data_IF_522479493222
#
_entry.id   IF_522479493222
#
_cell.length_a   1.000
_cell.length_b   1.000
_cell.length_c   1.000
_cell.angle_alpha   90.00
_cell.angle_beta   90.00
_cell.angle_gamma   90.00
#
_symmetry.space_group_name_H-M   'P 1'
#
loop_
_entity.id
_entity.type
_entity.pdbx_description
1 polymer ?
#
# COMPACT_ATOMS: atom_id res chain seq x y z
N UNK A 1 -16.01 2.20 15.21
CA UNK A 1 -14.96 2.54 14.68
C UNK A 1 -14.79 3.65 13.82
N UNK A 2 -13.16 3.74 13.89
CA UNK A 2 -12.74 5.38 13.51
C UNK A 2 -11.65 4.78 12.06
N UNK A 3 -12.69 5.89 10.78
CA UNK A 3 -12.47 5.17 10.02
C UNK A 3 -10.72 6.20 9.23
N UNK A 4 -9.48 5.48 8.72
CA UNK A 4 -8.58 6.64 8.30
C UNK A 4 -8.34 6.24 7.16
N UNK A 5 -7.15 7.44 6.26
CA UNK A 5 -6.34 7.56 5.16
C UNK A 5 -5.05 7.53 5.52
N UNK A 6 -4.08 6.72 5.32
CA UNK A 6 -2.84 6.76 4.84
C UNK A 6 -1.95 6.79 3.59
N UNK A 7 -1.03 7.25 4.04
CA UNK A 7 0.11 7.45 2.18
C UNK A 7 1.10 6.89 2.84
N UNK A 8 1.70 5.42 1.89
CA UNK A 8 2.62 4.99 2.20
C UNK A 8 3.62 5.20 1.33
N UNK A 9 4.74 5.00 1.47
CA UNK A 9 6.20 5.07 0.37
C UNK A 9 6.79 4.54 1.54
N UNK A 10 7.37 3.02 0.71
CA UNK A 10 8.21 1.72 0.90
C UNK A 10 9.38 1.83 0.51
N UNK A 11 10.69 1.84 0.54
CA UNK A 11 12.12 1.77 -0.27
C UNK A 11 12.67 0.20 0.18
N UNK A 12 13.67 0.35 -0.37
CA UNK A 12 14.21 -0.55 0.10
C UNK A 12 14.17 -1.93 -1.62
N UNK A 13 14.33 -3.39 -1.59
CA UNK A 13 14.31 -4.11 -2.22
C UNK A 13 12.94 -4.45 -2.50
N UNK A 14 11.89 -3.76 -3.09
CA UNK A 14 10.65 -3.68 -3.20
C UNK A 14 9.93 -3.99 -4.56
N UNK A 15 10.61 -3.80 -5.68
CA UNK A 15 10.33 -3.99 -7.01
C UNK A 15 10.79 -5.18 -7.56
N UNK A 16 9.69 -5.59 -8.37
CA UNK A 16 10.46 -7.17 -9.21
C UNK A 16 10.08 -8.11 -8.23
N UNK A 17 9.35 -7.97 -7.06
CA UNK A 17 9.67 -9.22 -5.80
C UNK A 17 8.10 -9.46 -5.93
N UNK A 18 6.99 -9.51 -6.64
CA UNK A 18 5.61 -9.47 -5.95
C UNK A 18 5.40 -8.64 -4.90
N UNK A 19 5.71 -7.91 -4.69
CA UNK A 19 5.39 -6.49 -3.23
C UNK A 19 3.58 -6.05 -3.59
N UNK A 20 3.60 -5.61 -5.13
CA UNK A 20 2.16 -5.04 -5.28
C UNK A 20 0.87 -5.99 -5.05
N UNK A 21 1.25 -7.10 -5.61
CA UNK A 21 0.26 -8.05 -6.05
C UNK A 21 0.03 -9.04 -4.21
N UNK A 22 0.93 -8.72 -3.77
CA UNK A 22 1.25 -9.46 -2.38
C UNK A 22 0.44 -8.44 -1.56
N UNK A 23 0.83 -7.17 -1.41
CA UNK A 23 -0.04 -5.97 -0.61
C UNK A 23 -1.82 -6.03 -1.03
N UNK A 24 -1.94 -6.43 -2.16
CA UNK A 24 -3.24 -6.34 -2.39
C UNK A 24 -3.61 -7.22 -1.80
N UNK A 25 -3.36 -8.58 -1.95
CA UNK A 25 -4.12 -9.93 -1.12
C UNK A 25 -4.15 -9.54 0.61
N UNK A 26 -3.20 -8.87 1.02
CA UNK A 26 -3.05 -8.27 2.42
C UNK A 26 -4.30 -7.18 2.56
N UNK A 27 -4.44 -6.53 2.07
CA UNK A 27 -5.48 -5.51 2.16
C UNK A 27 -6.88 -6.17 2.19
N UNK A 28 -6.91 -6.88 0.83
CA UNK A 28 -8.09 -7.41 0.51
C UNK A 28 -9.04 -8.20 2.02
N UNK A 29 -7.90 -8.88 2.23
CA UNK A 29 -7.81 -9.53 3.35
C UNK A 29 -8.50 -8.88 4.61
N UNK A 30 -7.88 -7.52 4.89
CA UNK A 30 -8.67 -6.74 5.83
C UNK A 30 -9.45 -5.69 5.82
N UNK A 31 -9.95 -5.46 4.81
CA UNK A 31 -11.10 -4.83 4.35
C UNK A 31 -10.32 -3.62 4.23
N UNK A 32 -9.48 -3.21 3.57
CA UNK A 32 -8.56 -1.69 3.35
C UNK A 32 -8.87 -1.55 1.55
N UNK A 33 -8.67 -0.70 1.11
CA UNK A 33 -9.45 -0.10 -0.12
C UNK A 33 -8.11 1.05 -0.30
N UNK A 34 -8.13 0.90 -1.34
CA UNK A 34 -7.06 1.87 -2.10
C UNK A 34 -6.58 1.70 -3.42
N UNK A 35 -5.01 1.91 -3.40
CA UNK A 35 -4.19 1.37 -4.65
C UNK A 35 -2.66 1.33 -4.07
N UNK A 36 -1.83 0.58 -4.69
CA UNK A 36 -0.09 0.34 -4.71
C UNK A 36 0.32 0.76 -6.26
N UNK A 37 1.60 1.21 -6.58
CA UNK A 37 1.77 1.59 -7.41
C UNK A 37 3.79 1.35 -7.51
N UNK A 38 4.05 1.09 -8.37
CA UNK A 38 5.58 1.21 -7.99
C UNK A 38 5.73 2.68 -8.94
N UNK A 39 7.18 3.33 -8.25
CA UNK A 39 7.73 4.29 -8.37
C UNK A 39 8.73 4.12 -9.07
N UNK A 40 9.29 5.44 -10.22
CA UNK A 40 10.31 5.47 -11.21
C UNK A 40 11.56 5.33 -10.09
N UNK A 41 12.01 5.84 -8.51
CA UNK A 41 12.85 5.62 -8.09
C UNK A 41 12.87 4.49 -6.98
N UNK A 42 12.29 3.61 -7.51
CA UNK A 42 12.62 1.38 -6.93
C UNK A 42 11.71 1.86 -5.98
N UNK A 43 10.89 3.09 -5.25
CA UNK A 43 9.78 3.04 -3.85
C UNK A 43 8.27 2.41 -4.75
N UNK A 44 8.12 2.21 -3.80
CA UNK A 44 6.73 1.53 -4.08
C UNK A 44 5.60 2.34 -2.90
N UNK A 45 4.28 2.93 -3.75
CA UNK A 45 3.65 4.03 -3.31
C UNK A 45 2.32 3.75 -2.76
N UNK A 46 1.71 3.59 -1.96
CA UNK A 46 0.16 3.23 -1.79
C UNK A 46 -0.85 4.27 -0.97
N UNK A 47 -1.64 4.18 -1.13
CA UNK A 47 -2.96 5.07 -0.76
C UNK A 47 -3.74 3.71 0.37
N UNK A 48 -4.27 3.54 1.39
CA UNK A 48 -4.87 2.85 2.38
C UNK A 48 -6.15 3.47 3.12
N UNK A 49 -6.95 3.17 2.93
CA UNK A 49 -8.38 3.75 3.33
C UNK A 49 -9.30 2.51 3.96
N UNK A 50 -9.43 2.36 5.33
CA UNK A 50 -10.56 1.95 5.98
C UNK A 50 -10.34 1.96 7.56
N UNK A 51 -10.80 0.90 8.10
CA UNK A 51 -10.91 0.54 9.82
C UNK A 51 -9.30 1.05 10.36
N UNK A 52 -9.37 1.57 11.29
CA UNK A 52 -7.92 1.95 11.59
C UNK A 52 -7.04 1.27 12.10
N UNK A 53 -7.74 -0.19 12.49
CA UNK A 53 -7.32 -1.19 13.54
C UNK A 53 -6.28 -2.49 12.27
N UNK A 54 -7.63 -2.30 11.26
CA UNK A 54 -7.35 -3.08 9.64
C UNK A 54 -6.17 -2.39 8.85
N UNK A 55 -5.79 -1.10 8.76
CA UNK A 55 -5.04 -0.30 8.26
C UNK A 55 -3.34 -0.67 8.70
N UNK A 56 -3.29 -0.20 10.25
CA UNK A 56 -2.32 -0.53 10.86
C UNK A 56 -2.08 -2.28 10.91
N UNK A 57 -2.91 -3.62 10.76
CA UNK A 57 -2.31 -4.38 9.95
C UNK A 57 -1.56 -4.78 8.58
N UNK A 58 -2.56 -3.86 8.00
CA UNK A 58 -1.82 -3.99 6.88
C UNK A 58 -0.41 -3.23 6.61
N UNK A 59 -0.08 -2.25 6.99
CA UNK A 59 1.17 -0.91 7.59
C UNK A 59 2.18 -2.08 8.77
N UNK A 60 1.88 -3.29 9.54
CA UNK A 60 2.51 -4.28 10.21
C UNK A 60 3.17 -5.28 8.74
N UNK A 61 2.06 -6.20 8.24
CA UNK A 61 2.58 -6.60 6.73
C UNK A 61 3.63 -6.00 6.03
N UNK A 62 3.46 -4.55 5.78
CA UNK A 62 4.25 -3.97 5.06
C UNK A 62 5.57 -4.15 5.61
N UNK A 63 5.91 -3.88 6.50
CA UNK A 63 7.37 -3.84 7.32
C UNK A 63 8.40 -4.58 6.99
N UNK A 64 7.31 -5.96 6.69
CA UNK A 64 8.42 -7.32 6.29
C UNK A 64 8.28 -7.43 4.65
N UNK A 65 7.14 -7.54 4.26
CA UNK A 65 6.83 -7.42 2.81
C UNK A 65 7.08 -9.37 2.62
N UNK A 66 6.73 -9.47 1.44
CA UNK A 66 6.75 -10.52 0.80
C UNK A 66 7.96 -11.05 0.96
N UNK A 67 8.31 -12.69 0.68
CA UNK A 67 9.65 -13.55 0.54
C UNK A 67 10.57 -12.42 -0.59
N UNK A 68 11.96 -12.68 -0.43
CA UNK A 68 12.76 -12.35 -1.26
C UNK A 68 12.49 -10.43 -1.42
N UNK A 69 11.75 -9.83 -0.77
CA UNK A 69 11.90 -8.48 -0.63
C UNK A 69 12.69 -7.75 0.76
N UNK A 70 13.16 -6.97 0.48
CA UNK A 70 14.08 -6.27 1.76
C UNK A 70 13.05 -5.03 2.05
N UNK A 71 13.05 -4.97 3.06
CA UNK A 71 12.01 -3.14 2.86
C UNK A 71 13.64 -2.50 4.08
N UNK A 72 13.92 -1.62 3.76
CA UNK A 72 14.58 -0.72 4.36
C UNK A 72 13.86 0.69 5.20
N UNK A 73 13.26 1.36 4.69
CA UNK A 73 12.27 2.11 5.25
C UNK A 73 11.04 2.33 4.66
N UNK A 74 10.09 2.76 5.97
CA UNK A 74 8.96 3.07 5.33
C UNK A 74 8.09 4.37 6.12
N UNK A 75 7.68 5.01 4.98
CA UNK A 75 7.08 6.67 5.59
C UNK A 75 5.39 6.00 5.32
N UNK A 76 4.56 6.73 6.63
CA UNK A 76 2.85 6.51 7.23
C UNK A 76 3.33 8.07 7.15
N UNK A 77 2.21 8.79 6.22
CA UNK A 77 1.71 9.64 6.25
C UNK A 77 0.02 9.61 6.43
N UNK A 78 -0.75 10.24 7.05
CA UNK A 78 -1.87 10.54 7.79
C UNK A 78 -2.66 11.75 6.90
N UNK A 79 -3.46 11.01 5.90
CA UNK A 79 -4.33 12.08 5.18
C UNK A 79 -6.11 12.02 5.45
N UNK A 80 -6.44 13.00 5.25
CA UNK A 80 -8.19 13.01 5.50
C UNK A 80 -8.80 12.32 4.73
N UNK A 81 -9.50 11.47 5.83
CA UNK A 81 -10.30 10.06 5.33
C UNK A 81 -11.53 10.77 4.25
N UNK A 82 -11.28 9.83 2.46
CA UNK A 82 -12.61 10.72 1.56
C UNK A 82 -13.38 9.10 1.03
N UNK A 83 -13.26 8.51 1.89
CA UNK A 83 -14.28 7.38 1.35
C UNK A 83 -14.21 7.29 -0.40
N UNK A 84 -12.99 7.07 -0.75
CA UNK A 84 -13.53 7.10 -2.25
C UNK A 84 -12.86 6.14 -3.08
N UNK A 85 -12.78 4.82 -2.18
CA UNK A 85 -12.41 3.82 -3.66
C UNK A 85 -13.72 2.67 -2.86
N UNK A 86 -13.45 2.03 -3.49
CA UNK A 86 -14.64 0.45 -3.62
C UNK A 86 -13.93 -0.58 -4.17
N UNK A 87 -12.67 -0.35 -3.83
CA UNK A 87 -11.56 -1.61 -4.24
C UNK A 87 -10.25 -1.05 -3.73
N UNK A 88 -9.41 -2.41 -3.81
CA UNK A 88 -8.08 -2.09 -3.72
C UNK A 88 -6.87 -2.59 -4.96
N UNK A 89 -6.60 -1.73 -5.73
CA UNK A 89 -6.05 -2.23 -7.03
C UNK A 89 -4.61 -1.82 -7.24
N UNK A 90 -3.81 -2.32 -7.92
CA UNK A 90 -2.40 -2.65 -8.41
C UNK A 90 -2.50 -1.47 -9.48
N UNK A 91 -1.77 0.00 -9.26
CA UNK A 91 -1.90 0.61 -10.70
C UNK A 91 0.32 0.02 -11.28
N UNK A 92 -0.44 0.11 -12.69
CA UNK A 92 1.13 0.14 -13.41
C UNK A 92 1.36 1.57 -13.94
N UNK A 93 2.86 2.07 -13.72
CA UNK A 93 3.27 3.36 -13.78
C UNK A 93 2.62 3.70 -15.20
N UNK A 94 2.86 3.17 -16.59
CA UNK A 94 2.59 3.82 -17.46
C UNK A 94 0.81 4.34 -17.97
N UNK A 95 -0.14 3.49 -17.22
CA UNK A 95 -1.50 4.35 -17.05
C UNK A 95 -1.59 5.74 -16.25
N UNK A 96 -0.86 6.10 -15.36
CA UNK A 96 -0.92 7.38 -14.81
C UNK A 96 -0.86 8.55 -15.61
N UNK A 97 -0.32 8.23 -17.07
CA UNK A 97 -0.10 9.43 -17.66
C UNK A 97 -1.07 9.81 -18.55
N UNK A 98 -2.07 9.17 -18.37
CA UNK A 98 -3.62 9.06 -19.28
C UNK A 98 -4.10 10.16 -19.07
#
# INVERSE_FOLDING_TARGET
>A
MKQQRVHLLVSGKVQGVFFRQALKVVAKKNNVLGWVRNLKDGCVEAILEGDNKSINSVIEWTRIGPANSRVDDIEVSNEEYKNEFSTFDVLYLSLIHI
#
